data_IF_783824948921
#
_entry.id   IF_783824948921
#
_cell.length_a   1.000
_cell.length_b   1.000
_cell.length_c   1.000
_cell.angle_alpha   90.00
_cell.angle_beta   90.00
_cell.angle_gamma   90.00
#
_symmetry.space_group_name_H-M   'P 1'
#
loop_
_entity.id
_entity.type
_entity.pdbx_description
1 polymer ?
#
# COMPACT_ATOMS: atom_id res chain seq x y z
N UNK A 1 21.18 11.58 -48.61
CA UNK A 1 20.40 11.26 -47.72
C UNK A 1 18.58 11.58 -48.61
N UNK A 2 18.54 10.15 -48.75
CA UNK A 2 17.49 10.12 -49.58
C UNK A 2 16.35 10.31 -48.78
N UNK A 3 15.27 11.31 -48.85
CA UNK A 3 14.03 11.23 -48.16
C UNK A 3 13.07 10.04 -47.68
N UNK A 4 13.39 9.36 -48.49
CA UNK A 4 12.40 7.86 -47.74
C UNK A 4 13.43 7.39 -46.51
N UNK A 5 14.41 7.29 -46.15
CA UNK A 5 15.15 7.11 -45.14
C UNK A 5 15.46 8.39 -43.95
N UNK A 6 15.15 9.14 -44.06
CA UNK A 6 15.02 10.15 -43.05
C UNK A 6 12.92 9.85 -42.57
N UNK A 7 12.51 9.77 -43.34
CA UNK A 7 10.57 9.49 -43.26
C UNK A 7 10.87 8.69 -41.88
N UNK A 8 11.24 6.88 -42.43
CA UNK A 8 11.75 5.66 -42.02
C UNK A 8 12.24 5.92 -40.31
N UNK A 9 13.26 6.61 -40.54
CA UNK A 9 13.95 7.40 -39.01
C UNK A 9 13.03 8.06 -37.90
N UNK A 10 12.10 8.88 -38.68
CA UNK A 10 11.34 9.59 -37.55
C UNK A 10 10.00 8.65 -37.21
N UNK A 11 9.49 8.00 -38.31
CA UNK A 11 7.90 7.27 -37.47
C UNK A 11 8.71 5.83 -37.02
N UNK A 12 10.04 5.68 -36.04
CA UNK A 12 10.76 4.91 -35.40
C UNK A 12 10.74 5.29 -34.07
N UNK A 13 11.02 6.89 -34.44
CA UNK A 13 11.22 7.71 -32.75
C UNK A 13 10.11 7.77 -32.27
N UNK A 14 8.71 8.02 -33.78
CA UNK A 14 7.41 8.67 -32.82
C UNK A 14 6.90 7.10 -32.65
N UNK A 15 7.20 5.77 -32.84
CA UNK A 15 6.60 4.73 -32.15
C UNK A 15 7.16 4.11 -31.00
N UNK A 16 9.01 4.81 -31.12
CA UNK A 16 10.06 4.41 -29.65
C UNK A 16 9.19 5.46 -28.57
N UNK A 17 8.78 6.87 -28.83
CA UNK A 17 8.08 7.39 -27.91
C UNK A 17 6.78 7.04 -27.05
N UNK A 18 5.75 6.96 -27.97
CA UNK A 18 4.50 6.40 -27.98
C UNK A 18 4.48 5.28 -27.36
N UNK A 19 5.24 4.61 -27.28
CA UNK A 19 5.59 2.76 -26.81
C UNK A 19 6.24 3.04 -25.06
N UNK A 20 7.11 4.38 -25.19
CA UNK A 20 7.64 4.83 -23.38
C UNK A 20 6.44 5.63 -22.60
N UNK A 21 5.50 6.13 -23.56
CA UNK A 21 4.39 7.29 -22.92
C UNK A 21 3.36 6.01 -22.12
N UNK A 22 3.22 4.92 -22.99
CA UNK A 22 2.48 3.81 -22.58
C UNK A 22 2.69 2.93 -21.31
N UNK A 23 4.21 2.84 -21.34
CA UNK A 23 4.88 2.07 -19.36
C UNK A 23 5.05 3.44 -18.82
N UNK A 24 4.91 4.67 -19.04
CA UNK A 24 4.79 5.43 -17.77
C UNK A 24 3.09 5.74 -17.08
N UNK A 25 2.85 5.22 -18.19
CA UNK A 25 0.76 5.51 -17.28
C UNK A 25 0.29 4.25 -16.92
N UNK A 26 1.21 3.91 -15.54
CA UNK A 26 0.65 2.56 -15.03
C UNK A 26 0.09 2.84 -13.82
N UNK A 27 -1.24 2.39 -13.60
CA UNK A 27 -2.38 2.67 -12.62
C UNK A 27 -1.55 3.11 -11.28
N UNK A 28 -1.76 4.85 -10.53
CA UNK A 28 -1.18 5.07 -9.56
C UNK A 28 -2.53 4.90 -8.43
N UNK A 29 -2.16 3.25 -8.15
CA UNK A 29 -3.01 3.06 -7.40
C UNK A 29 -2.60 3.73 -5.82
N UNK A 30 -3.75 4.84 -5.35
CA UNK A 30 -3.72 5.12 -4.19
C UNK A 30 -3.94 3.87 -3.00
N UNK A 31 -2.71 3.61 -2.47
CA UNK A 31 -2.46 2.93 -1.24
C UNK A 31 -3.55 3.57 -0.12
N UNK A 32 -4.92 3.22 -0.32
CA UNK A 32 -5.46 3.68 1.14
C UNK A 32 -4.99 2.94 2.30
N UNK A 33 -3.72 4.15 2.47
CA UNK A 33 -3.58 4.16 4.09
C UNK A 33 -4.76 3.29 5.09
N UNK A 34 -4.64 2.16 5.08
CA UNK A 34 -5.42 1.21 6.49
C UNK A 34 -5.58 1.89 7.49
N UNK A 35 -6.65 3.14 7.74
CA UNK A 35 -6.77 3.70 9.13
C UNK A 35 -6.65 3.11 10.15
N UNK A 36 -5.50 3.46 10.68
CA UNK A 36 -5.38 2.40 11.94
C UNK A 36 -6.66 2.76 12.99
N UNK A 37 -7.31 1.51 13.53
CA UNK A 37 -8.12 1.54 14.49
C UNK A 37 -7.81 1.51 15.58
N UNK A 38 -8.75 2.62 16.56
CA UNK A 38 -7.88 2.36 18.29
C UNK A 38 -8.94 1.43 18.73
N UNK A 39 -8.62 1.01 19.53
CA UNK A 39 -9.50 -0.29 20.29
C UNK A 39 -9.09 -0.21 22.22
N UNK A 40 -10.11 -0.36 22.93
CA UNK A 40 -10.14 -0.19 24.27
C UNK A 40 -10.46 -1.87 24.47
N UNK A 41 -9.57 -1.90 26.18
CA UNK A 41 -10.20 -2.90 26.82
C UNK A 41 -10.96 -2.50 27.80
N UNK A 42 -12.01 -3.50 28.35
CA UNK A 42 -12.48 -3.46 29.31
C UNK A 42 -12.88 -4.60 30.15
N UNK A 43 -13.26 -4.93 31.21
CA UNK A 43 -13.25 -5.80 32.17
C UNK A 43 -13.06 -7.19 31.80
N UNK A 44 -11.94 -7.34 30.96
CA UNK A 44 -10.84 -8.45 30.83
C UNK A 44 -10.05 -8.83 32.21
N UNK A 45 -9.93 -9.74 32.94
CA UNK A 45 -8.68 -10.01 33.87
C UNK A 45 -7.56 -9.86 33.43
N UNK A 46 -6.76 -9.87 34.55
CA UNK A 46 -5.45 -8.82 34.15
C UNK A 46 -3.92 -9.21 33.33
N UNK A 47 -4.39 -10.58 32.97
CA UNK A 47 -3.44 -11.53 32.31
C UNK A 47 -3.77 -11.41 30.67
N UNK A 48 -5.28 -11.72 30.37
CA UNK A 48 -5.97 -11.68 29.27
C UNK A 48 -5.72 -9.94 28.84
N UNK A 49 -5.89 -8.70 29.44
CA UNK A 49 -5.61 -6.92 29.66
C UNK A 49 -4.33 -7.60 28.74
N UNK A 50 -3.50 -7.32 29.44
CA UNK A 50 -1.96 -7.31 29.09
C UNK A 50 -1.55 -8.32 27.63
N UNK A 51 -1.92 -9.48 27.62
CA UNK A 51 -1.75 -10.30 26.47
C UNK A 51 -2.61 -9.63 25.16
N UNK A 52 -3.74 -9.51 25.20
CA UNK A 52 -4.31 -8.90 23.79
C UNK A 52 -3.94 -7.50 23.64
N UNK A 53 -3.32 -6.93 24.49
CA UNK A 53 -2.61 -5.51 24.20
C UNK A 53 -1.19 -6.01 23.69
N UNK A 54 -0.58 -7.15 24.12
CA UNK A 54 0.91 -7.05 23.66
C UNK A 54 1.27 -7.77 22.27
N UNK A 55 -0.36 -8.47 22.06
CA UNK A 55 -0.87 -9.44 20.54
C UNK A 55 -1.13 -8.59 19.23
N UNK A 56 -1.86 -7.50 19.69
CA UNK A 56 -2.23 -6.33 18.98
C UNK A 56 -1.08 -5.00 18.61
N UNK A 57 -0.69 -4.83 19.94
CA UNK A 57 0.55 -3.79 19.46
C UNK A 57 1.60 -3.65 19.32
N UNK A 58 1.79 -5.38 19.21
CA UNK A 58 3.70 -5.85 19.15
C UNK A 58 3.51 -6.90 17.87
N UNK A 59 2.41 -7.84 18.17
CA UNK A 59 2.69 -8.70 16.59
C UNK A 59 2.23 -8.25 16.42
N UNK A 60 2.60 -8.56 14.71
CA UNK A 60 2.13 -7.52 13.44
C UNK A 60 0.91 -8.07 13.14
N UNK A 61 -0.06 -8.41 13.48
CA UNK A 61 -1.51 -8.75 13.40
C UNK A 61 -1.89 -8.98 11.73
N UNK A 62 -2.36 -10.03 11.27
CA UNK A 62 -2.49 -10.47 10.11
C UNK A 62 -3.83 -10.80 9.99
N UNK A 63 -4.50 -9.97 9.05
CA UNK A 63 -5.84 -9.90 8.47
C UNK A 63 -7.03 -8.97 8.62
N UNK A 64 -7.84 -9.86 9.10
CA UNK A 64 -8.98 -8.40 10.21
C UNK A 64 -8.40 -7.91 11.29
N UNK A 65 -7.11 -8.59 11.84
CA UNK A 65 -6.61 -8.08 13.01
C UNK A 65 -5.60 -6.84 12.81
N UNK A 66 -5.27 -6.67 11.76
CA UNK A 66 -4.13 -5.57 10.79
C UNK A 66 -4.58 -3.91 10.91
N UNK A 67 -4.08 -3.88 11.60
CA UNK A 67 -3.85 -2.21 11.82
C UNK A 67 -5.05 -1.75 13.03
N UNK A 68 -4.88 -2.75 13.80
CA UNK A 68 -5.87 -2.51 15.14
C UNK A 68 -4.79 -2.07 16.08
N UNK A 69 -4.63 -1.25 17.12
CA UNK A 69 -4.26 -0.77 17.72
C UNK A 69 -4.74 -0.43 19.29
N UNK A 70 -4.55 -1.26 20.35
CA UNK A 70 -4.94 -0.91 22.08
C UNK A 70 -4.35 0.46 22.08
N UNK A 71 -5.32 0.99 22.79
CA UNK A 71 -4.92 2.72 23.07
C UNK A 71 -5.17 2.78 24.76
N UNK A 72 -6.27 1.68 25.30
CA UNK A 72 -6.77 1.93 26.74
C UNK A 72 -7.25 0.76 27.23
N UNK A 73 -6.74 -0.13 28.63
CA UNK A 73 -7.03 -0.88 28.85
C UNK A 73 -7.31 -0.91 29.89
N UNK A 74 -8.68 -1.08 31.22
CA UNK A 74 -8.87 -1.37 31.90
C UNK A 74 -9.32 -2.93 32.43
N UNK A 75 -8.85 -3.43 32.80
CA UNK A 75 -8.74 -5.05 33.61
C UNK A 75 -9.87 -4.86 34.62
#
# INVERSE_FOLDING_TARGET
MNSGSLIRLLSRSLFSMLLLAVVCSGPLTAAEAKKELKAGIIGLDTSHAIAFTKMLNTGNPEGDLAGIRVVAAYP
#
